data_IF_347576819948
#
_entry.id   IF_347576819948
#
_cell.length_a   1.000
_cell.length_b   1.000
_cell.length_c   1.000
_cell.angle_alpha   90.00
_cell.angle_beta   90.00
_cell.angle_gamma   90.00
#
_symmetry.space_group_name_H-M   'P 1'
#
loop_
_entity.id
_entity.type
_entity.pdbx_description
1 polymer ?
#
# COMPACT_ATOMS: atom_id res chain seq x y z
N UNK A 1 -7.04 36.24 52.13
CA UNK A 1 -5.80 36.20 51.71
C UNK A 1 -5.18 35.01 51.50
N UNK A 2 -5.15 34.36 52.59
CA UNK A 2 -4.11 32.84 52.67
C UNK A 2 -4.66 31.87 51.70
N UNK A 3 -6.12 31.46 51.45
CA UNK A 3 -6.69 30.54 50.44
C UNK A 3 -5.91 31.23 48.86
N UNK A 4 -5.80 31.87 48.40
CA UNK A 4 -5.94 32.46 46.94
C UNK A 4 -4.00 32.30 46.84
N UNK A 5 -3.52 32.53 48.19
CA UNK A 5 -1.59 32.29 48.11
C UNK A 5 -1.49 31.05 47.93
N UNK A 6 -2.63 29.99 48.66
CA UNK A 6 -2.18 28.02 48.83
C UNK A 6 -2.78 27.58 46.78
N UNK A 7 -3.63 28.47 46.63
CA UNK A 7 -3.64 28.07 45.25
C UNK A 7 -2.81 28.88 44.05
N UNK A 8 -2.42 29.72 43.87
CA UNK A 8 -1.10 30.42 43.31
C UNK A 8 0.08 29.10 43.49
N UNK A 9 0.71 28.97 44.64
CA UNK A 9 1.62 27.84 45.06
C UNK A 9 1.45 26.80 44.29
N UNK A 10 -0.21 26.21 44.59
CA UNK A 10 -0.57 25.05 43.77
C UNK A 10 -0.39 24.83 42.19
N UNK A 11 -0.97 26.02 41.94
CA UNK A 11 -0.85 25.76 39.88
C UNK A 11 0.67 26.47 39.74
N UNK A 12 1.33 26.94 40.29
CA UNK A 12 2.65 26.92 40.13
C UNK A 12 3.35 25.68 40.02
N UNK A 13 3.52 24.71 41.35
CA UNK A 13 3.63 23.42 41.13
C UNK A 13 3.58 22.56 40.52
N UNK A 14 2.20 22.57 39.82
CA UNK A 14 1.82 21.87 39.25
C UNK A 14 2.17 22.31 37.53
N UNK A 15 2.45 23.41 37.14
CA UNK A 15 3.25 24.12 35.94
C UNK A 15 4.65 23.58 36.30
N UNK A 16 5.26 23.72 37.21
CA UNK A 16 6.71 23.46 36.91
C UNK A 16 7.04 21.78 37.09
N UNK A 17 5.86 21.06 37.37
CA UNK A 17 5.83 20.05 37.10
C UNK A 17 5.30 19.00 35.52
N UNK A 18 4.71 19.77 34.91
CA UNK A 18 4.31 19.83 33.43
C UNK A 18 5.46 20.23 32.50
N UNK A 19 6.35 21.32 32.98
CA UNK A 19 7.36 21.50 32.37
C UNK A 19 8.45 20.60 32.25
N UNK A 20 8.79 19.73 33.33
CA UNK A 20 9.94 19.06 33.62
C UNK A 20 9.80 17.31 32.83
N UNK A 21 8.36 16.94 32.64
CA UNK A 21 8.34 16.13 31.49
C UNK A 21 8.19 16.48 30.38
N UNK A 22 8.45 17.52 29.62
CA UNK A 22 8.91 17.89 28.46
C UNK A 22 10.58 17.86 27.64
N UNK A 23 11.68 17.65 28.91
CA UNK A 23 12.61 17.67 28.57
C UNK A 23 13.15 16.29 28.09
N UNK A 24 12.91 14.79 27.32
CA UNK A 24 13.39 13.87 27.05
C UNK A 24 12.86 14.05 25.29
N UNK A 25 13.55 15.59 24.48
CA UNK A 25 13.42 15.57 23.64
C UNK A 25 14.01 14.35 22.73
N UNK A 26 13.32 13.43 22.76
CA UNK A 26 13.65 12.28 21.67
C UNK A 26 14.03 13.21 20.23
N UNK A 27 15.15 13.51 19.65
CA UNK A 27 15.28 14.27 18.54
C UNK A 27 14.46 13.78 17.72
N UNK A 28 13.38 14.41 17.41
CA UNK A 28 12.32 13.91 16.42
C UNK A 28 13.45 13.50 14.99
N UNK A 29 12.95 11.82 14.95
CA UNK A 29 13.29 11.53 13.15
C UNK A 29 13.11 12.53 12.26
N UNK A 30 13.98 13.32 12.08
CA UNK A 30 14.71 14.29 11.56
C UNK A 30 13.44 13.85 10.20
N UNK A 31 11.94 15.40 9.99
CA UNK A 31 10.95 15.36 8.94
C UNK A 31 12.08 16.23 8.16
N UNK A 32 13.18 16.14 7.71
CA UNK A 32 13.74 16.46 6.28
C UNK A 32 13.37 15.84 5.65
N UNK A 33 11.66 16.76 5.49
CA UNK A 33 11.05 16.73 4.43
C UNK A 33 11.35 15.99 3.19
N UNK A 34 10.95 15.14 2.43
CA UNK A 34 11.52 14.19 1.45
C UNK A 34 12.65 15.47 0.33
N UNK A 35 13.99 14.78 0.63
CA UNK A 35 14.90 15.09 -0.28
C UNK A 35 14.55 15.33 -1.59
N UNK A 36 14.66 16.72 -2.23
CA UNK A 36 14.54 16.81 -3.63
C UNK A 36 14.28 14.86 -4.31
N UNK A 37 14.08 14.84 -5.24
CA UNK A 37 13.92 13.33 -6.00
C UNK A 37 15.36 13.38 -6.24
N UNK A 38 16.19 13.06 -6.29
CA UNK A 38 17.94 12.80 -7.54
C UNK A 38 16.81 12.68 -8.38
N UNK A 39 17.72 13.66 -9.54
CA UNK A 39 17.07 13.69 -10.57
C UNK A 39 17.03 12.77 -11.51
N UNK A 40 17.37 11.62 -11.07
CA UNK A 40 17.27 10.33 -11.33
C UNK A 40 17.10 9.28 -9.88
N UNK A 41 15.77 8.67 -9.86
CA UNK A 41 15.84 7.42 -8.84
C UNK A 41 17.14 6.35 -9.10
N UNK A 42 17.50 6.01 -7.99
CA UNK A 42 18.42 4.71 -7.76
C UNK A 42 17.17 3.19 -8.74
N UNK A 43 18.15 2.91 -10.13
CA UNK A 43 17.26 1.74 -10.28
C UNK A 43 18.07 0.60 -10.43
N UNK A 44 17.79 -0.36 -10.02
CA UNK A 44 18.33 -1.90 -9.44
C UNK A 44 18.05 -2.82 -10.87
N UNK A 45 19.01 -3.63 -11.01
CA UNK A 45 19.09 -4.19 -12.53
C UNK A 45 19.33 -5.47 -11.57
N UNK A 46 18.06 -6.15 -12.53
CA UNK A 46 17.56 -7.70 -12.45
C UNK A 46 18.06 -8.79 -13.72
N UNK A 47 18.54 -9.77 -13.39
CA UNK A 47 18.92 -10.42 -14.90
C UNK A 47 18.77 -11.70 -14.21
N UNK A 48 18.09 -12.93 -15.62
CA UNK A 48 18.04 -14.38 -15.54
C UNK A 48 19.02 -14.86 -15.94
N UNK A 49 19.21 -16.21 -16.29
CA UNK A 49 20.25 -16.87 -16.34
C UNK A 49 20.74 -17.02 -18.12
N UNK A 50 19.41 -16.95 -18.62
CA UNK A 50 19.52 -16.03 -20.25
C UNK A 50 20.18 -15.06 -20.66
N UNK A 51 20.43 -14.05 -19.37
CA UNK A 51 20.95 -13.06 -19.71
C UNK A 51 20.22 -11.88 -20.19
N UNK A 52 18.20 -11.53 -19.30
CA UNK A 52 17.51 -10.80 -19.93
C UNK A 52 17.49 -10.25 -18.36
N UNK A 53 17.60 -8.73 -18.87
CA UNK A 53 18.02 -7.22 -17.54
C UNK A 53 16.46 -6.96 -17.83
N UNK A 54 15.98 -6.78 -16.15
CA UNK A 54 15.07 -5.76 -16.17
C UNK A 54 15.70 -4.81 -15.25
N UNK A 55 14.63 -3.29 -15.56
CA UNK A 55 15.31 -2.51 -14.77
C UNK A 55 13.96 -1.88 -13.30
N UNK A 56 14.15 -2.10 -12.06
CA UNK A 56 13.08 -1.58 -11.27
C UNK A 56 13.81 -0.22 -10.54
N UNK A 57 12.76 0.65 -10.60
CA UNK A 57 12.66 2.11 -9.32
C UNK A 57 11.81 2.10 -8.50
N UNK A 58 12.45 2.86 -7.41
CA UNK A 58 11.23 2.58 -6.28
C UNK A 58 11.18 3.64 -5.49
N UNK A 59 11.05 4.60 -6.66
CA UNK A 59 11.30 6.04 -5.57
C UNK A 59 10.86 6.72 -4.19
N UNK A 60 9.65 6.42 -3.90
CA UNK A 60 9.05 5.67 -2.45
C UNK A 60 9.58 5.27 -1.42
N UNK A 61 10.12 4.23 -1.58
CA UNK A 61 11.08 3.18 -1.12
C UNK A 61 12.23 3.88 -0.67
N UNK A 62 13.22 4.09 -2.05
CA UNK A 62 13.46 5.00 -1.60
C UNK A 62 14.12 6.31 -0.80
N UNK A 63 13.26 6.27 0.10
CA UNK A 63 13.45 7.48 0.86
C UNK A 63 13.50 7.00 2.40
N UNK A 64 13.30 5.31 2.54
CA UNK A 64 13.28 4.93 3.81
C UNK A 64 15.07 4.88 3.75
N UNK A 65 15.82 5.21 4.69
CA UNK A 65 16.73 4.59 5.57
C UNK A 65 17.08 3.64 6.19
N UNK A 66 17.86 2.76 5.67
CA UNK A 66 18.79 1.44 7.12
C UNK A 66 19.61 2.11 7.41
N UNK A 67 20.11 2.01 8.56
CA UNK A 67 21.34 3.16 9.04
C UNK A 67 22.16 1.76 9.64
N UNK A 68 21.36 0.62 9.56
CA UNK A 68 22.64 -1.03 9.64
C UNK A 68 21.73 -1.46 10.40
N UNK A 69 22.02 -3.16 11.03
CA UNK A 69 21.98 -3.87 11.72
C UNK A 69 22.17 -3.68 13.19
N UNK A 70 22.92 -3.02 13.39
CA UNK A 70 23.00 -2.85 14.84
C UNK A 70 22.32 -1.14 15.39
N UNK A 71 22.15 -0.29 13.99
CA UNK A 71 21.30 0.95 15.06
C UNK A 71 19.96 0.32 15.02
N UNK A 72 19.09 -0.55 14.01
CA UNK A 72 18.09 -1.38 13.80
C UNK A 72 17.81 -2.25 15.08
N UNK A 73 19.13 -2.77 15.78
CA UNK A 73 18.75 -4.10 17.21
C UNK A 73 18.76 -2.79 18.55
N UNK A 74 19.81 -1.80 17.95
CA UNK A 74 19.32 -0.38 19.47
C UNK A 74 17.57 0.03 19.69
N UNK A 75 17.45 0.30 18.05
CA UNK A 75 15.93 0.78 18.41
C UNK A 75 14.84 -0.82 18.81
N UNK A 76 15.05 -1.80 18.14
CA UNK A 76 14.36 -3.11 18.58
C UNK A 76 14.30 -2.82 20.41
N UNK A 77 15.31 -3.06 20.44
CA UNK A 77 15.63 -3.31 22.25
C UNK A 77 15.08 -2.09 23.50
N UNK A 78 14.86 -1.09 22.67
CA UNK A 78 14.66 0.40 23.38
C UNK A 78 12.77 0.29 23.21
N UNK A 79 12.01 -0.42 22.01
CA UNK A 79 10.81 -0.85 21.51
C UNK A 79 10.33 -2.53 22.65
N UNK A 80 11.37 -3.03 22.68
CA UNK A 80 10.67 -4.14 23.58
C UNK A 80 10.86 -4.23 24.85
N UNK A 81 11.41 -3.44 25.49
CA UNK A 81 12.11 -2.88 26.72
C UNK A 81 10.90 -3.26 27.80
N UNK A 82 9.65 -2.90 27.88
CA UNK A 82 8.73 -3.39 28.80
C UNK A 82 8.05 -4.31 28.17
N UNK A 83 8.44 -5.42 27.29
CA UNK A 83 7.86 -6.58 27.24
C UNK A 83 9.11 -7.60 27.11
N UNK A 84 9.65 -8.43 27.80
CA UNK A 84 10.97 -9.46 27.95
C UNK A 84 10.29 -10.62 27.06
N UNK A 85 9.08 -11.20 26.78
CA UNK A 85 8.87 -12.33 25.68
C UNK A 85 9.34 -11.71 23.87
N UNK A 86 8.80 -10.81 23.79
CA UNK A 86 8.94 -9.64 23.01
C UNK A 86 10.46 -9.37 22.18
N UNK A 87 11.10 -9.53 23.40
CA UNK A 87 12.73 -8.68 23.68
C UNK A 87 13.82 -10.09 23.15
N UNK A 88 13.64 -11.41 23.22
CA UNK A 88 13.98 -12.23 23.58
C UNK A 88 14.25 -12.92 22.18
N UNK A 89 13.07 -12.76 21.26
CA UNK A 89 12.84 -13.20 20.27
C UNK A 89 13.28 -12.27 19.20
N UNK A 90 12.89 -11.06 19.43
CA UNK A 90 12.93 -10.30 18.44
C UNK A 90 14.54 -9.65 18.48
N UNK A 91 15.57 -9.24 19.87
CA UNK A 91 17.07 -9.42 19.99
C UNK A 91 17.77 -10.69 19.36
N UNK A 92 17.59 -11.94 19.77
CA UNK A 92 18.14 -12.70 18.71
C UNK A 92 18.41 -12.97 17.90
N UNK A 93 16.87 -12.36 16.91
CA UNK A 93 16.60 -12.52 15.50
C UNK A 93 17.87 -11.23 15.28
N UNK A 94 18.32 -10.21 15.65
CA UNK A 94 18.19 -9.24 15.04
C UNK A 94 19.92 -9.23 15.16
N UNK A 95 20.54 -9.73 16.49
CA UNK A 95 21.77 -9.98 16.25
C UNK A 95 22.28 -10.91 15.28
N UNK A 96 21.43 -12.13 14.63
CA UNK A 96 21.75 -12.98 13.91
C UNK A 96 21.55 -12.34 12.32
N UNK A 97 20.84 -11.62 12.11
CA UNK A 97 20.40 -10.41 10.87
C UNK A 97 22.21 -10.89 9.69
N UNK A 98 22.71 -10.28 10.03
CA UNK A 98 24.47 -10.06 9.25
C UNK A 98 25.23 -11.42 8.84
N UNK A 99 24.38 -12.42 9.70
CA UNK A 99 25.35 -13.74 9.54
C UNK A 99 24.45 -14.55 8.36
N UNK A 100 25.20 -15.59 7.57
CA UNK A 100 25.18 -16.19 6.32
C UNK A 100 25.25 -15.97 5.28
N UNK A 101 24.84 -16.17 3.87
CA UNK A 101 24.48 -16.09 2.33
C UNK A 101 23.97 -14.47 2.40
N UNK A 102 23.99 -14.08 1.43
CA UNK A 102 23.25 -12.50 1.05
C UNK A 102 21.70 -12.92 1.17
N UNK A 103 21.64 -14.25 0.27
CA UNK A 103 20.56 -14.83 0.56
C UNK A 103 19.41 -14.62 1.78
N UNK A 104 20.22 -15.36 2.62
CA UNK A 104 19.72 -15.59 3.93
C UNK A 104 19.85 -14.50 5.16
N UNK A 105 20.88 -13.96 4.69
CA UNK A 105 20.43 -12.58 5.29
C UNK A 105 19.46 -11.47 4.96
N UNK A 106 18.90 -11.53 3.41
CA UNK A 106 17.78 -10.92 2.72
C UNK A 106 16.64 -11.75 3.10
N UNK A 107 16.52 -12.89 3.71
CA UNK A 107 15.34 -13.41 3.68
C UNK A 107 15.16 -13.13 5.67
N UNK A 108 16.35 -13.06 6.31
CA UNK A 108 15.89 -12.37 8.00
C UNK A 108 15.40 -11.74 7.77
N UNK A 109 15.58 -10.68 7.30
CA UNK A 109 15.37 -8.91 6.88
C UNK A 109 13.91 -8.98 6.50
N UNK A 110 13.84 -9.45 5.87
CA UNK A 110 12.25 -9.34 5.11
C UNK A 110 11.35 -10.07 6.60
N UNK A 111 11.79 -11.21 7.06
CA UNK A 111 11.05 -12.21 8.07
C UNK A 111 10.79 -11.13 9.55
N UNK A 112 12.34 -10.70 9.85
CA UNK A 112 12.25 -9.84 10.89
C UNK A 112 11.10 -8.38 10.79
N UNK A 113 11.09 -7.96 9.34
CA UNK A 113 10.29 -6.68 9.24
C UNK A 113 9.15 -6.97 9.26
N UNK A 114 8.34 -8.13 9.01
CA UNK A 114 7.23 -8.89 8.52
C UNK A 114 6.22 -8.97 9.90
N UNK A 115 7.34 -9.81 10.48
CA UNK A 115 6.96 -9.87 12.42
C UNK A 115 6.98 -8.00 12.73
N UNK A 116 7.48 -7.18 12.51
CA UNK A 116 7.53 -5.65 13.07
C UNK A 116 6.36 -5.34 12.79
N UNK A 117 6.19 -5.00 11.43
CA UNK A 117 5.07 -4.23 11.07
C UNK A 117 3.88 -4.67 10.25
N UNK A 118 3.51 -6.02 10.89
CA UNK A 118 2.11 -6.92 10.40
C UNK A 118 1.90 -6.60 12.38
N UNK A 119 0.85 -5.89 12.18
CA UNK A 119 0.11 -5.68 13.15
C UNK A 119 -1.07 -6.67 13.87
N UNK A 120 -1.70 -7.93 13.38
CA UNK A 120 -2.17 -9.25 13.27
C UNK A 120 -1.37 -9.63 14.72
N UNK A 121 -2.30 -9.80 15.56
CA UNK A 121 -2.12 -10.72 16.83
C UNK A 121 -1.41 -12.61 16.73
N UNK A 122 -1.38 -12.74 15.58
CA UNK A 122 -0.62 -14.01 14.83
C UNK A 122 0.26 -14.35 15.61
N UNK A 123 1.13 -13.17 15.55
CA UNK A 123 2.67 -13.27 15.98
C UNK A 123 2.86 -12.78 17.69
N UNK A 124 3.09 -13.54 18.36
CA UNK A 124 3.01 -13.45 20.01
C UNK A 124 3.19 -12.38 20.91
N UNK A 125 3.71 -11.24 19.98
CA UNK A 125 4.51 -10.37 21.08
C UNK A 125 3.92 -9.10 20.76
N UNK A 126 3.42 -8.78 22.04
CA UNK A 126 2.30 -7.55 22.32
C UNK A 126 3.48 -6.33 22.45
N UNK A 127 3.72 -6.62 21.44
CA UNK A 127 4.39 -4.98 20.73
C UNK A 127 3.27 -3.81 21.44
N UNK A 128 3.89 -2.51 22.16
CA UNK A 128 2.96 -1.81 21.74
C UNK A 128 2.15 -0.98 21.07
N UNK A 129 0.86 -1.10 21.25
CA UNK A 129 -0.07 -0.60 20.06
C UNK A 129 -0.46 0.68 19.61
N UNK A 130 -0.39 1.85 20.56
CA UNK A 130 -0.38 2.88 20.62
C UNK A 130 0.09 3.57 19.12
N UNK A 131 -0.64 4.64 18.25
CA UNK A 131 -0.15 5.00 16.98
C UNK A 131 1.30 5.30 16.53
N UNK A 132 2.08 6.38 17.60
CA UNK A 132 3.07 6.43 17.42
C UNK A 132 3.90 5.26 17.32
N UNK A 133 4.05 4.53 18.26
CA UNK A 133 4.69 2.97 18.56
C UNK A 133 4.91 1.96 17.41
N UNK A 134 3.33 2.30 16.59
CA UNK A 134 3.21 0.91 15.32
C UNK A 134 3.60 1.75 13.85
N UNK A 135 3.72 2.95 13.93
CA UNK A 135 4.42 3.96 13.14
C UNK A 135 5.72 3.67 12.79
N UNK A 136 6.26 3.64 14.32
CA UNK A 136 7.71 3.51 14.09
C UNK A 136 8.34 2.07 13.99
N UNK A 137 7.32 1.16 14.36
CA UNK A 137 7.81 -0.23 14.17
C UNK A 137 7.51 -0.43 12.63
N UNK A 138 6.41 0.50 11.92
CA UNK A 138 6.20 0.25 10.35
C UNK A 138 7.24 0.25 9.67
N UNK A 139 7.83 1.71 10.24
CA UNK A 139 9.00 2.38 9.07
C UNK A 139 9.94 1.79 9.42
N UNK A 140 10.64 1.26 10.16
CA UNK A 140 11.75 0.28 10.83
C UNK A 140 11.85 -1.04 9.94
N UNK A 141 10.73 -1.52 9.89
CA UNK A 141 10.17 -2.67 8.63
C UNK A 141 10.18 -2.43 6.82
N UNK A 142 9.56 -0.92 6.44
CA UNK A 142 9.98 -0.24 5.68
C UNK A 142 11.35 -0.29 5.18
N UNK A 143 12.11 0.32 5.92
CA UNK A 143 13.57 0.32 5.76
C UNK A 143 14.36 -1.08 5.54
N UNK A 144 13.87 -1.76 6.71
CA UNK A 144 14.69 -3.36 6.77
C UNK A 144 14.19 -4.10 4.48
N UNK A 145 12.94 -3.51 4.45
CA UNK A 145 12.65 -4.77 3.16
C UNK A 145 13.40 -3.52 2.16
N UNK A 146 13.59 -2.44 2.78
CA UNK A 146 14.72 -1.82 1.45
C UNK A 146 15.94 -2.30 1.73
N UNK A 147 16.32 -2.19 2.93
CA UNK A 147 17.65 -3.02 2.91
C UNK A 147 17.56 -4.59 2.19
N UNK A 148 16.36 -5.27 2.25
CA UNK A 148 16.77 -6.55 1.86
C UNK A 148 16.83 -6.26 0.27
N UNK A 149 15.96 -5.66 0.00
CA UNK A 149 16.09 -5.27 -2.26
C UNK A 149 17.25 -4.76 -2.25
N UNK A 150 17.87 -3.88 -1.51
CA UNK A 150 19.37 -3.61 -2.06
C UNK A 150 20.01 -4.27 -1.62
N UNK A 151 20.67 -5.56 -0.85
CA UNK A 151 21.09 -6.51 -0.74
C UNK A 151 21.02 -8.08 -1.57
N UNK A 152 19.67 -7.93 -2.28
CA UNK A 152 19.47 -8.86 -3.31
C UNK A 152 20.59 -8.74 -4.47
N UNK A 153 21.17 -10.15 -4.42
CA UNK A 153 21.55 -9.60 -6.39
C UNK A 153 21.23 -9.60 -7.03
N UNK A 154 22.27 -9.22 -8.28
CA UNK A 154 21.36 -9.17 -9.66
C UNK A 154 20.25 -10.19 -10.26
N UNK A 155 21.33 -11.20 -10.13
CA UNK A 155 20.72 -12.71 -10.35
C UNK A 155 19.78 -13.44 -9.53
N UNK A 156 19.33 -12.37 -8.07
CA UNK A 156 18.52 -12.92 -7.24
C UNK A 156 17.01 -12.29 -7.23
N UNK A 157 16.54 -12.45 -8.61
CA UNK A 157 15.17 -11.55 -8.71
C UNK A 157 14.19 -12.03 -7.51
N UNK A 158 13.93 -13.54 -6.99
CA UNK A 158 13.10 -13.57 -6.28
C UNK A 158 12.87 -13.13 -5.08
N UNK A 159 14.31 -12.76 -4.62
CA UNK A 159 14.73 -12.49 -3.04
C UNK A 159 14.10 -10.92 -3.37
N UNK A 160 14.54 -10.10 -4.39
CA UNK A 160 13.98 -8.86 -4.42
C UNK A 160 12.27 -8.98 -4.68
N UNK A 161 11.82 -9.48 -5.47
CA UNK A 161 9.92 -9.93 -5.64
C UNK A 161 9.69 -9.92 -4.49
N UNK A 162 10.17 -11.04 -3.48
CA UNK A 162 10.13 -11.10 -1.97
C UNK A 162 10.03 -10.14 -0.59
N UNK A 163 10.69 -9.04 -0.90
CA UNK A 163 11.02 -7.95 -0.52
C UNK A 163 9.78 -6.83 -0.57
N UNK A 164 9.94 -6.86 -2.19
CA UNK A 164 8.60 -6.55 -2.75
C UNK A 164 7.53 -6.20 -1.96
N UNK A 165 6.76 -8.02 -1.94
CA UNK A 165 5.70 -8.08 -1.96
C UNK A 165 5.09 -8.30 -0.38
N UNK A 166 6.54 -7.94 0.47
CA UNK A 166 6.25 -7.63 1.80
C UNK A 166 5.62 -6.16 2.37
N UNK A 167 5.92 -5.34 0.89
CA UNK A 167 5.58 -3.95 1.38
C UNK A 167 3.95 -3.87 2.13
N UNK A 168 2.97 -4.82 1.92
CA UNK A 168 1.86 -4.70 2.69
C UNK A 168 1.88 -4.41 3.70
N UNK A 169 2.98 -4.15 4.54
CA UNK A 169 2.95 -3.71 5.67
C UNK A 169 2.75 -2.58 5.81
N UNK A 170 2.82 -1.74 5.25
CA UNK A 170 2.48 -0.33 4.65
C UNK A 170 1.08 -0.28 5.00
N UNK A 171 0.00 -1.02 4.77
CA UNK A 171 -1.22 -0.73 5.22
C UNK A 171 -1.21 -0.46 6.83
N UNK A 172 -0.03 -1.01 7.84
CA UNK A 172 -0.64 -0.43 8.89
C UNK A 172 0.23 0.75 9.91
N UNK A 173 1.06 1.38 8.71
CA UNK A 173 1.52 3.20 8.53
C UNK A 173 0.38 3.98 8.44
N UNK A 174 -0.44 3.50 7.67
CA UNK A 174 -2.00 4.49 6.74
C UNK A 174 -2.77 5.45 7.36
N UNK A 175 -2.25 6.15 8.82
CA UNK A 175 -2.48 6.86 10.10
C UNK A 175 -2.32 7.86 9.69
N UNK A 176 -0.70 8.23 9.55
CA UNK A 176 -0.16 9.31 9.61
C UNK A 176 1.50 9.40 9.28
N UNK A 177 1.90 8.72 7.85
CA UNK A 177 3.17 8.75 7.45
C UNK A 177 3.74 10.21 6.94
N UNK A 178 4.22 11.03 7.81
CA UNK A 178 3.94 12.58 7.84
C UNK A 178 4.91 13.10 6.96
N UNK A 179 5.70 11.97 6.57
CA UNK A 179 6.78 12.43 4.88
C UNK A 179 6.01 12.26 3.67
N UNK A 180 4.69 11.31 3.66
CA UNK A 180 4.00 11.97 2.16
C UNK A 180 2.89 12.51 2.38
N UNK A 181 2.85 13.68 1.36
CA UNK A 181 1.73 14.25 1.09
C UNK A 181 0.58 14.00 0.22
N UNK A 182 -0.75 13.94 0.09
CA UNK A 182 -1.11 13.93 1.47
C UNK A 182 -0.97 12.43 2.23
N UNK A 183 -1.27 12.31 3.35
CA UNK A 183 -0.80 11.15 4.53
C UNK A 183 -1.35 10.24 3.77
N UNK A 184 -2.16 10.38 4.07
CA UNK A 184 -3.80 9.01 3.98
C UNK A 184 -3.17 8.44 2.53
N UNK A 185 -2.85 8.90 1.58
CA UNK A 185 -2.15 8.24 0.67
C UNK A 185 -1.18 6.96 0.37
N UNK A 186 -0.22 7.03 1.50
CA UNK A 186 1.12 6.86 1.58
C UNK A 186 1.27 4.98 1.08
N UNK A 187 0.00 4.56 1.73
CA UNK A 187 -0.30 2.74 1.46
C UNK A 187 -0.65 2.79 0.23
N UNK A 188 -1.58 3.59 -0.49
CA UNK A 188 -1.80 3.17 -1.92
C UNK A 188 -0.78 3.86 -2.99
N UNK A 189 0.00 4.84 -2.31
CA UNK A 189 1.70 5.18 -3.57
C UNK A 189 2.37 3.66 -2.95
N UNK A 190 2.38 3.28 -2.16
CA UNK A 190 3.13 2.27 -1.51
C UNK A 190 3.28 0.68 -2.51
N UNK A 191 1.80 0.72 -2.76
CA UNK A 191 1.58 -0.39 -3.61
C UNK A 191 1.40 -0.52 -4.79
N UNK A 192 1.04 0.89 -5.05
CA UNK A 192 1.06 1.20 -7.06
C UNK A 192 2.76 0.60 -6.90
N UNK A 193 3.83 1.36 -6.68
CA UNK A 193 4.60 1.66 -6.85
C UNK A 193 5.81 0.03 -6.64
N UNK A 194 5.57 -0.63 -5.38
CA UNK A 194 5.89 -1.65 -4.91
C UNK A 194 5.08 -3.36 -6.21
N UNK A 195 3.92 -2.88 -6.48
CA UNK A 195 3.08 -3.35 -7.41
C UNK A 195 3.72 -3.30 -8.72
N UNK A 196 3.89 -2.37 -9.43
CA UNK A 196 4.48 -2.37 -10.92
C UNK A 196 6.21 -2.92 -10.90
N UNK A 197 6.78 -2.19 -9.71
CA UNK A 197 7.94 -3.31 -9.41
C UNK A 197 8.10 -4.78 -9.86
N UNK A 198 7.09 -5.69 -8.66
CA UNK A 198 6.70 -6.87 -8.81
C UNK A 198 6.01 -7.34 -10.14
N UNK A 199 4.81 -6.85 -11.23
CA UNK A 199 4.84 -6.92 -12.43
C UNK A 199 5.86 -7.07 -13.55
N UNK A 200 7.02 -6.24 -13.27
CA UNK A 200 8.48 -6.01 -13.63
C UNK A 200 9.26 -6.81 -13.61
N UNK A 201 9.62 -7.41 -12.03
CA UNK A 201 10.11 -8.68 -11.78
C UNK A 201 9.61 -9.72 -12.06
N UNK A 202 8.80 -9.95 -12.43
CA UNK A 202 7.69 -11.58 -12.37
C UNK A 202 8.63 -12.48 -12.86
N UNK A 203 8.69 -11.92 -14.65
CA UNK A 203 9.74 -12.72 -15.63
C UNK A 203 10.84 -13.45 -15.41
N UNK A 204 11.26 -12.34 -13.83
CA UNK A 204 12.77 -13.07 -13.49
C UNK A 204 13.04 -13.79 -12.31
N UNK A 205 11.41 -13.97 -11.38
CA UNK A 205 11.45 -14.35 -10.32
C UNK A 205 11.02 -15.60 -10.43
N UNK A 206 10.79 -16.27 -11.18
CA UNK A 206 10.55 -17.81 -11.65
C UNK A 206 9.16 -18.09 -11.61
N UNK A 207 8.59 -17.07 -11.34
CA UNK A 207 6.84 -17.28 -11.30
C UNK A 207 6.31 -17.83 -13.47
N UNK A 208 5.29 -18.47 -13.21
CA UNK A 208 4.93 -19.11 -14.31
C UNK A 208 3.38 -18.64 -14.70
N UNK A 209 3.14 -17.85 -13.50
CA UNK A 209 1.60 -16.93 -14.23
C UNK A 209 1.71 -15.40 -14.50
N UNK A 210 3.18 -14.79 -14.55
CA UNK A 210 3.23 -13.51 -14.86
C UNK A 210 2.56 -12.80 -15.73
N UNK A 211 1.61 -13.21 -16.66
CA UNK A 211 0.39 -12.93 -17.94
C UNK A 211 -0.74 -12.68 -17.08
N UNK A 212 -0.93 -13.69 -15.94
CA UNK A 212 -2.26 -13.34 -15.22
C UNK A 212 -1.76 -12.59 -13.65
N UNK A 213 -0.92 -12.80 -13.46
CA UNK A 213 -0.35 -12.25 -12.13
C UNK A 213 -0.49 -10.88 -12.05
N UNK A 214 -1.54 -10.33 -10.07
CA UNK A 214 -2.02 -9.01 -9.90
C UNK A 214 -1.53 -8.82 -8.89
N UNK A 215 -0.66 -7.82 -8.75
CA UNK A 215 0.03 -7.59 -7.06
C UNK A 215 -1.75 -7.21 -6.27
N UNK A 216 -1.30 -7.73 -5.19
CA UNK A 216 -2.37 -7.83 -4.16
C UNK A 216 -2.70 -6.51 -3.87
N UNK A 217 -4.00 -6.01 -4.13
CA UNK A 217 -4.76 -4.34 -3.67
C UNK A 217 -4.08 -3.25 -4.62
N UNK A 218 -3.01 -4.02 -5.87
CA UNK A 218 -2.69 -2.74 -6.57
C UNK A 218 -3.70 -1.97 -7.35
N UNK A 219 -4.83 -2.88 -8.09
CA UNK A 219 -6.19 -2.28 -8.82
C UNK A 219 -6.79 -1.14 -7.80
N UNK A 220 -6.89 -1.53 -6.70
CA UNK A 220 -7.81 -0.60 -5.75
C UNK A 220 -7.06 0.48 -5.41
N UNK A 221 -5.63 0.21 -5.25
CA UNK A 221 -4.41 1.62 -4.85
C UNK A 221 -4.51 2.54 -5.86
N UNK A 222 -3.97 1.95 -7.20
CA UNK A 222 -4.18 2.82 -8.58
C UNK A 222 -5.32 3.34 -8.66
N UNK A 223 -6.51 3.07 -7.99
CA UNK A 223 -7.74 3.64 -8.73
C UNK A 223 -8.04 5.18 -7.34
N UNK A 224 -7.36 4.77 -6.31
CA UNK A 224 -7.12 5.72 -5.43
C UNK A 224 -6.56 6.86 -5.75
N UNK A 225 -5.31 6.60 -6.05
CA UNK A 225 -4.69 7.52 -6.37
C UNK A 225 -5.07 8.46 -7.58
N UNK A 226 -5.80 7.46 -8.93
CA UNK A 226 -5.71 8.30 -10.09
C UNK A 226 -7.10 9.34 -9.41
N UNK A 227 -7.53 8.91 -8.96
CA UNK A 227 -9.18 9.46 -8.13
C UNK A 227 -8.59 11.35 -7.56
N UNK A 228 -7.68 10.83 -6.42
CA UNK A 228 -7.04 11.34 -6.06
C UNK A 228 -6.48 12.77 -6.85
N UNK A 229 -5.38 12.40 -7.51
CA UNK A 229 -4.61 13.13 -8.53
C UNK A 229 -4.99 13.82 -9.75
N UNK A 230 -6.54 13.10 -9.93
CA UNK A 230 -6.85 13.64 -11.26
C UNK A 230 -6.59 12.88 -12.52
N UNK A 231 -5.83 11.13 -12.38
CA UNK A 231 -4.87 11.03 -13.44
C UNK A 231 -5.33 10.13 -14.03
N UNK A 232 -5.77 10.34 -15.30
CA UNK A 232 -6.56 9.24 -16.16
C UNK A 232 -5.57 7.44 -16.60
N UNK A 233 -4.17 8.07 -16.30
CA UNK A 233 -3.66 7.05 -16.95
C UNK A 233 -3.90 6.04 -15.84
N UNK A 234 -3.77 6.62 -14.53
CA UNK A 234 -3.32 5.84 -13.21
C UNK A 234 -4.92 4.76 -13.26
N UNK A 235 -6.08 5.40 -13.48
CA UNK A 235 -7.51 5.11 -13.68
C UNK A 235 -7.41 3.65 -14.50
N UNK A 236 -6.92 3.97 -15.90
CA UNK A 236 -6.76 2.92 -16.90
C UNK A 236 -6.34 1.90 -16.69
N UNK A 237 -4.87 2.10 -15.89
CA UNK A 237 -3.99 1.20 -15.49
C UNK A 237 -4.64 0.14 -14.49
N UNK A 238 -5.80 0.42 -13.83
CA UNK A 238 -6.16 0.41 -12.51
C UNK A 238 -7.46 -0.33 -13.24
N UNK A 239 -7.89 -0.32 -14.53
CA UNK A 239 -8.73 -0.92 -15.21
C UNK A 239 -8.65 -2.44 -15.72
N UNK A 240 -7.25 -2.15 -16.44
CA UNK A 240 -6.43 -2.93 -17.27
C UNK A 240 -6.30 -4.48 -16.01
N UNK A 241 -5.49 -3.94 -15.01
CA UNK A 241 -5.11 -5.20 -13.93
C UNK A 241 -6.53 -5.41 -13.04
N UNK A 242 -7.57 -4.82 -12.94
CA UNK A 242 -8.71 -5.23 -12.69
C UNK A 242 -9.27 -6.12 -13.85
N UNK A 243 -9.49 -5.81 -14.83
CA UNK A 243 -9.75 -7.06 -16.15
C UNK A 243 -8.70 -7.96 -15.89
N UNK A 244 -7.47 -8.03 -15.88
CA UNK A 244 -6.61 -9.29 -15.54
C UNK A 244 -6.92 -9.96 -14.58
N UNK A 245 -6.66 -9.56 -13.60
CA UNK A 245 -7.33 -10.28 -11.83
C UNK A 245 -8.18 -11.01 -12.32
N UNK A 246 -9.51 -10.41 -12.94
CA UNK A 246 -10.77 -10.95 -13.22
C UNK A 246 -10.96 -12.38 -14.33
N UNK A 247 -9.77 -11.97 -15.38
CA UNK A 247 -9.91 -13.00 -16.70
C UNK A 247 -8.80 -14.29 -15.87
N UNK A 248 -8.11 -14.07 -14.64
CA UNK A 248 -7.65 -15.08 -13.83
C UNK A 248 -7.92 -16.33 -13.71
N UNK A 249 -9.70 -16.02 -13.35
CA UNK A 249 -10.81 -16.70 -12.57
C UNK A 249 -11.36 -17.52 -13.44
N UNK A 250 -11.11 -18.74 -13.52
CA UNK A 250 -11.63 -20.30 -14.01
C UNK A 250 -13.09 -19.73 -14.62
N UNK A 251 -14.03 -20.11 -13.07
CA UNK A 251 -14.93 -20.23 -12.43
C UNK A 251 -15.58 -19.31 -11.85
N UNK A 252 -16.19 -17.70 -11.89
CA UNK A 252 -16.38 -17.07 -11.15
C UNK A 252 -17.22 -17.05 -10.64
N UNK A 253 -17.74 -16.59 -9.02
CA UNK A 253 -19.25 -17.01 -8.68
C UNK A 253 -19.84 -15.34 -9.14
N UNK A 254 -21.20 -15.63 -9.14
CA UNK A 254 -22.05 -14.42 -9.23
C UNK A 254 -21.25 -13.17 -8.34
N UNK A 255 -20.97 -13.05 -7.58
CA UNK A 255 -20.91 -12.43 -6.46
C UNK A 255 -19.67 -11.50 -6.97
N UNK A 256 -18.10 -12.26 -7.42
CA UNK A 256 -17.42 -11.83 -7.95
C UNK A 256 -17.04 -11.40 -8.99
N UNK A 257 -18.25 -11.74 -9.50
CA UNK A 257 -18.45 -11.17 -11.39
C UNK A 257 -19.35 -9.83 -11.18
N UNK A 258 -19.85 -9.68 -10.25
CA UNK A 258 -20.67 -8.10 -9.46
C UNK A 258 -19.59 -7.39 -9.21
N UNK A 259 -18.64 -8.23 -8.08
CA UNK A 259 -17.82 -6.92 -7.75
C UNK A 259 -16.96 -6.49 -8.75
N UNK A 260 -16.10 -7.43 -9.74
CA UNK A 260 -15.48 -6.66 -10.96
C UNK A 260 -16.27 -5.46 -11.70
N UNK A 261 -17.65 -6.16 -11.43
CA UNK A 261 -18.24 -5.33 -12.78
C UNK A 261 -18.60 -3.73 -12.26
N UNK A 262 -18.90 -3.89 -11.12
CA UNK A 262 -18.98 -2.84 -10.23
C UNK A 262 -17.45 -1.92 -9.95
N UNK A 263 -16.46 -2.57 -9.46
CA UNK A 263 -15.31 -1.81 -9.36
C UNK A 263 -15.21 -1.02 -10.89
N UNK A 264 -15.25 -1.79 -12.10
CA UNK A 264 -14.22 -1.97 -13.70
C UNK A 264 -15.12 -0.71 -13.53
N UNK A 265 -16.56 -0.48 -13.84
CA UNK A 265 -17.70 0.41 -14.13
C UNK A 265 -16.99 1.87 -13.53
N UNK A 266 -17.04 2.20 -12.43
CA UNK A 266 -16.71 3.26 -11.12
C UNK A 266 -15.44 3.38 -11.56
N UNK A 267 -14.44 2.70 -11.86
CA UNK A 267 -13.08 3.28 -12.42
C UNK A 267 -12.68 3.99 -13.97
N UNK A 268 -13.84 3.17 -14.60
CA UNK A 268 -13.73 3.92 -16.11
C UNK A 268 -14.68 4.59 -16.20
N UNK A 269 -15.59 5.31 -15.24
CA UNK A 269 -16.37 6.17 -15.15
C UNK A 269 -15.84 7.60 -14.97
N UNK A 270 -15.08 7.32 -13.60
CA UNK A 270 -14.37 8.66 -13.47
C UNK A 270 -12.93 8.72 -14.61
N UNK A 271 -12.44 8.18 -14.90
CA UNK A 271 -11.48 7.87 -16.49
C UNK A 271 -12.18 8.78 -17.35
N UNK A 272 -13.50 8.59 -17.79
CA UNK A 272 -14.28 9.49 -18.29
C UNK A 272 -14.39 10.59 -17.94
N UNK A 273 -14.92 11.12 -16.54
CA UNK A 273 -15.59 12.32 -16.17
C UNK A 273 -13.39 13.52 -16.45
N UNK A 274 -12.82 12.55 -16.34
CA UNK A 274 -10.99 13.35 -16.46
C UNK A 274 -11.16 13.81 -18.01
N UNK A 275 -11.71 12.70 -19.46
CA UNK A 275 -11.15 13.12 -20.68
C UNK A 275 -12.15 12.95 -21.49
N UNK A 276 -12.99 13.81 -21.33
CA UNK A 276 -14.94 13.79 -22.50
C UNK A 276 -14.05 13.88 -23.66
N UNK A 277 -13.10 13.64 -24.50
CA UNK A 277 -12.98 13.63 -25.82
C UNK A 277 -12.89 11.93 -26.22
N UNK A 278 -12.34 11.48 -25.13
CA UNK A 278 -12.62 9.83 -25.17
C UNK A 278 -13.04 9.16 -24.34
N UNK A 279 -14.00 10.06 -23.40
CA UNK A 279 -14.83 9.16 -22.49
C UNK A 279 -15.92 8.95 -22.70
N UNK A 280 -16.95 8.69 -24.11
CA UNK A 280 -17.98 8.02 -24.35
C UNK A 280 -17.57 6.36 -24.27
N UNK A 281 -15.62 6.16 -25.01
CA UNK A 281 -15.32 4.65 -25.16
C UNK A 281 -15.16 4.49 -23.93
N UNK A 282 -14.48 4.89 -22.42
CA UNK A 282 -14.30 4.60 -21.22
C UNK A 282 -15.85 3.86 -20.53
N UNK A 283 -16.57 4.63 -20.76
CA UNK A 283 -17.94 4.52 -20.12
C UNK A 283 -18.62 3.44 -20.97
N UNK A 284 -18.84 3.49 -22.35
CA UNK A 284 -19.26 2.17 -22.99
C UNK A 284 -18.54 0.92 -22.45
N UNK A 285 -17.07 0.99 -22.11
CA UNK A 285 -16.59 -0.02 -21.92
C UNK A 285 -17.08 -0.67 -20.75
N UNK A 286 -16.97 0.74 -19.59
CA UNK A 286 -17.04 0.32 -17.98
C UNK A 286 -18.79 -0.35 -18.12
N UNK A 287 -19.09 0.23 -18.73
CA UNK A 287 -21.01 -0.52 -18.32
C UNK A 287 -21.10 -1.96 -18.97
N UNK A 288 -19.84 -2.50 -20.14
CA UNK A 288 -20.26 -3.42 -20.07
C UNK A 288 -20.73 -4.84 -19.49
N UNK A 289 -19.65 -5.10 -18.28
CA UNK A 289 -19.84 -5.91 -17.71
C UNK A 289 -21.19 -6.25 -16.55
N UNK A 290 -21.05 -4.79 -16.47
CA UNK A 290 -22.37 -4.97 -15.92
C UNK A 290 -23.64 -4.67 -16.67
N UNK A 291 -23.98 -4.57 -17.83
CA UNK A 291 -24.89 -4.99 -18.83
C UNK A 291 -24.74 -6.71 -18.57
N UNK A 292 -23.74 -7.43 -18.93
CA UNK A 292 -23.71 -8.85 -18.95
C UNK A 292 -24.07 -9.41 -17.66
N UNK A 293 -23.43 -9.03 -16.74
CA UNK A 293 -24.13 -9.48 -15.58
C UNK A 293 -25.70 -9.46 -15.06
N UNK A 294 -26.23 -8.07 -15.43
CA UNK A 294 -27.87 -7.91 -14.78
C UNK A 294 -28.64 -8.92 -16.42
N UNK A 295 -27.91 -9.15 -17.90
CA UNK A 295 -28.53 -9.86 -18.56
C UNK A 295 -28.32 -11.13 -18.02
N UNK A 296 -27.13 -11.98 -17.61
CA UNK A 296 -27.14 -13.23 -17.58
C UNK A 296 -28.25 -13.43 -15.68
N UNK A 297 -28.33 -12.69 -15.33
CA UNK A 297 -29.08 -12.84 -14.13
C UNK A 297 -30.90 -12.90 -14.11
N UNK A 298 -31.63 -12.12 -15.26
CA UNK A 298 -32.89 -12.10 -15.56
C UNK A 298 -33.03 -13.41 -16.47
N UNK A 299 -32.13 -14.28 -16.67
CA UNK A 299 -32.38 -15.92 -17.19
C UNK A 299 -32.43 -16.84 -15.89
N UNK A 300 -32.01 -16.45 -15.08
CA UNK A 300 -31.89 -17.70 -13.63
C UNK A 300 -33.36 -17.76 -12.54
N UNK A 301 -34.05 -19.03 -12.63
CA UNK A 301 -34.85 -18.47 -11.73
C UNK A 301 -34.15 -18.00 -10.36
N UNK A 302 -34.99 -16.87 -10.51
CA UNK A 302 -34.86 -16.23 -8.73
C UNK A 302 -35.46 -16.83 -7.57
N UNK A 303 -34.11 -17.23 -6.82
CA UNK A 303 -34.83 -17.35 -5.84
C UNK A 303 -33.30 -17.17 -4.94
N UNK A 304 -32.90 -15.63 -5.29
CA UNK A 304 -32.03 -14.85 -4.05
C UNK A 304 -32.83 -13.43 -3.51
N UNK A 305 -32.49 -13.72 -2.05
CA UNK A 305 -33.01 -12.42 -1.04
C UNK A 305 -32.85 -11.59 -1.67
N UNK A 306 -33.24 -10.16 -2.16
CA UNK A 306 -33.46 -8.95 -2.45
C UNK A 306 -32.76 -8.21 -0.65
N UNK A 307 -31.65 -8.58 -0.98
CA UNK A 307 -30.72 -8.05 0.41
C UNK A 307 -29.71 -6.67 -0.83
N UNK A 308 -30.27 -5.35 -0.44
CA UNK A 308 -29.68 -3.82 -0.70
C UNK A 308 -28.67 -3.53 -1.41
N UNK A 309 -28.18 -4.29 -1.99
CA UNK A 309 -27.17 -4.05 -3.39
C UNK A 309 -28.11 -3.76 -4.98
N UNK A 310 -29.23 -3.48 -5.18
CA UNK A 310 -29.95 -3.44 -5.55
C UNK A 310 -30.46 -1.72 -6.12
N UNK A 311 -30.68 -1.38 -4.18
CA UNK A 311 -30.59 0.07 -4.11
C UNK A 311 -29.63 1.07 -4.38
N UNK A 312 -28.49 0.63 -4.09
CA UNK A 312 -26.99 1.02 -4.62
C UNK A 312 -27.42 0.90 -6.06
N UNK A 313 -27.30 -0.22 -7.06
CA UNK A 313 -27.24 -0.23 -8.70
C UNK A 313 -28.13 0.89 -9.25
N UNK A 314 -29.68 1.09 -8.67
CA UNK A 314 -30.25 2.07 -9.12
C UNK A 314 -29.56 3.35 -8.86
N UNK A 315 -28.87 3.95 -7.66
CA UNK A 315 -28.19 4.96 -7.99
C UNK A 315 -26.99 5.55 -8.76
N UNK A 316 -26.02 4.43 -9.07
CA UNK A 316 -25.53 4.34 -10.08
C UNK A 316 -25.50 4.52 -11.38
N UNK A 317 -26.57 3.59 -11.82
CA UNK A 317 -27.60 4.08 -13.52
C UNK A 317 -28.00 5.05 -13.64
N UNK A 318 -28.64 5.58 -12.62
CA UNK A 318 -29.25 7.36 -12.43
C UNK A 318 -28.87 7.71 -12.99
N UNK A 319 -27.24 8.07 -12.18
CA UNK A 319 -26.29 9.08 -12.57
C UNK A 319 -25.94 8.83 -14.06
N UNK A 320 -25.57 7.98 -14.75
CA UNK A 320 -24.69 7.20 -16.02
C UNK A 320 -26.15 7.82 -16.85
N UNK A 321 -27.25 7.25 -17.14
CA UNK A 321 -28.13 7.74 -18.10
C UNK A 321 -28.31 9.26 -18.03
N UNK A 322 -28.10 9.87 -16.98
CA UNK A 322 -28.52 11.53 -16.89
C UNK A 322 -27.39 12.11 -18.14
N UNK A 323 -26.34 11.58 -17.65
CA UNK A 323 -25.00 12.21 -18.23
C UNK A 323 -24.73 11.69 -19.76
N UNK A 324 -25.35 10.29 -20.37
CA UNK A 324 -25.29 10.14 -21.40
C UNK A 324 -26.91 10.99 -22.60
N UNK A 325 -27.64 11.54 -21.90
CA UNK A 325 -28.66 11.79 -22.06
C UNK A 325 -28.32 13.86 -22.26
N UNK A 326 -27.15 14.33 -21.88
CA UNK A 326 -26.92 15.43 -21.99
C UNK A 326 -25.98 15.87 -22.75
N UNK A 327 -24.96 15.03 -23.63
CA UNK A 327 -24.62 15.30 -25.07
C UNK A 327 -25.60 16.31 -26.15
N UNK A 328 -25.17 17.25 -26.93
CA UNK A 328 -26.05 17.80 -27.89
C UNK A 328 -25.59 17.15 -28.87
N UNK A 329 -26.44 16.31 -30.11
CA UNK A 329 -26.31 16.04 -31.18
C UNK A 329 -25.46 17.16 -31.90
N UNK A 330 -24.52 17.57 -32.10
CA UNK A 330 -23.67 18.82 -32.76
C UNK A 330 -24.35 17.83 -34.51
N UNK A 331 -24.95 18.66 -34.90
CA UNK A 331 -25.68 18.05 -36.59
C UNK A 331 -23.85 18.75 -36.97
N UNK A 332 -23.55 17.81 -38.30
CA UNK A 332 -22.27 18.76 -39.08
C UNK A 332 -23.07 19.03 -40.19
N UNK A 333 -21.99 20.89 -40.41
CA UNK A 333 -22.42 21.01 -41.67
C UNK A 333 -22.32 20.20 -43.22
#
# INVERSE_FOLDING_TARGET
MKVRLLIACVLVAAAYMALTTETRLSTPIKSDGIPQASETPPSRIYKDASGREVHIATPLLDKFSYAGDTDLCIELREMTKSNAEAAEELLDACDDISTGSAVEISQKRIWLATMLGDGDEEYTYSLPDNETDRNRRVVLAISMLRAALDAAAPDAAKEAFSALDSLWIANDASGAFAGYNPPFLFRSAMKAEAGEALLTLCPLAGRSDCDSFVPSGMPKALEELGRWKSDEALLLRSAELLEREYRAIKDPSKSKELDFAQDFSATLGYANELNPGNGSAHARRGVKPLEEWLGNMKTAPMNVRCDTSIARLAQHMDVSHRIASSVPTLKRP
#
